data_IF_579836969989
#
_entry.id   IF_579836969989
#
_cell.length_a   1.000
_cell.length_b   1.000
_cell.length_c   1.000
_cell.angle_alpha   90.00
_cell.angle_beta   90.00
_cell.angle_gamma   90.00
#
_symmetry.space_group_name_H-M   'P 1'
#
loop_
_entity.id
_entity.type
_entity.pdbx_description
1 polymer ?
#
# COMPACT_ATOMS: atom_id res chain seq x y z
N UNK A 1 0.80 -70.55 31.40
CA UNK A 1 2.05 -71.01 31.16
C UNK A 1 1.50 -71.79 29.28
N UNK A 2 2.06 -71.21 28.67
CA UNK A 2 1.98 -71.78 27.33
C UNK A 2 1.16 -72.83 26.53
N UNK A 3 0.06 -72.52 25.84
CA UNK A 3 -0.30 -73.32 24.58
C UNK A 3 0.08 -72.89 23.35
N UNK A 4 -0.16 -73.49 22.24
CA UNK A 4 0.64 -73.66 20.89
C UNK A 4 0.23 -72.83 19.95
N UNK A 5 0.96 -72.74 19.01
CA UNK A 5 0.43 -72.40 17.72
C UNK A 5 -0.21 -73.69 17.01
N UNK A 6 -0.91 -73.07 15.97
CA UNK A 6 -1.48 -73.44 14.25
C UNK A 6 -2.71 -73.18 13.86
N UNK A 7 -3.40 -72.56 13.19
CA UNK A 7 -2.88 -72.16 11.45
C UNK A 7 -3.57 -71.62 10.74
N UNK A 8 -3.63 -70.67 9.83
CA UNK A 8 -4.26 -70.39 8.49
C UNK A 8 -5.79 -69.16 8.65
N UNK A 9 -5.32 -68.86 7.35
CA UNK A 9 -5.99 -67.09 7.12
C UNK A 9 -7.18 -67.81 6.32
N UNK A 10 -8.50 -67.26 6.32
CA UNK A 10 -9.14 -66.96 4.87
C UNK A 10 -9.87 -65.69 5.34
N UNK A 11 -10.04 -64.72 4.10
CA UNK A 11 -10.23 -63.61 4.04
C UNK A 11 -11.63 -62.35 4.31
N UNK A 12 -11.24 -61.58 4.14
CA UNK A 12 -12.34 -60.06 4.68
C UNK A 12 -11.96 -58.84 4.85
N UNK A 13 -11.79 -58.28 3.55
CA UNK A 13 -11.04 -56.74 3.56
C UNK A 13 -12.74 -56.26 3.93
N UNK A 14 -12.60 -55.15 5.70
CA UNK A 14 -13.71 -54.90 6.37
C UNK A 14 -13.15 -53.17 5.12
N UNK A 15 -14.45 -53.08 4.29
CA UNK A 15 -14.26 -51.71 3.86
C UNK A 15 -15.63 -51.14 4.84
N UNK A 16 -14.87 -49.74 5.81
CA UNK A 16 -15.26 -48.81 6.12
C UNK A 16 -15.74 -48.23 5.54
N UNK A 17 -16.92 -47.88 5.03
CA UNK A 17 -17.33 -46.75 4.09
C UNK A 17 -17.66 -45.38 5.06
N UNK A 18 -16.66 -44.20 4.90
CA UNK A 18 -16.78 -43.07 4.75
C UNK A 18 -17.65 -42.74 4.02
N UNK A 19 -19.09 -42.25 4.36
CA UNK A 19 -20.12 -41.32 3.72
C UNK A 19 -19.24 -40.55 4.59
N UNK A 20 -18.87 -39.60 3.38
CA UNK A 20 -18.42 -38.22 3.23
C UNK A 20 -19.85 -37.70 2.43
N UNK A 21 -20.63 -37.00 3.48
CA UNK A 21 -22.00 -36.14 3.04
C UNK A 21 -21.10 -35.19 1.97
N UNK A 22 -21.03 -34.92 0.56
CA UNK A 22 -20.93 -34.30 -0.67
C UNK A 22 -22.12 -33.33 0.14
N UNK A 23 -21.36 -32.14 0.13
CA UNK A 23 -22.66 -30.60 0.40
C UNK A 23 -23.41 -30.97 -0.83
N UNK A 24 -24.29 -30.46 -0.64
CA UNK A 24 -24.74 -29.79 -2.15
C UNK A 24 -24.43 -28.84 -2.79
N UNK A 25 -23.88 -29.06 -4.06
CA UNK A 25 -22.93 -27.94 -4.70
C UNK A 25 -23.48 -26.87 -4.84
N UNK A 26 -22.65 -25.53 -4.58
CA UNK A 26 -22.70 -24.29 -4.63
C UNK A 26 -23.44 -23.98 -6.38
N UNK A 27 -24.64 -23.96 -6.02
CA UNK A 27 -25.35 -23.50 -7.33
C UNK A 27 -24.72 -22.03 -7.53
N UNK A 28 -23.67 -22.11 -8.41
CA UNK A 28 -23.41 -20.88 -9.05
C UNK A 28 -24.32 -20.02 -9.32
N UNK A 29 -24.00 -18.50 -8.47
CA UNK A 29 -25.73 -17.94 -9.18
C UNK A 29 -24.83 -17.23 -10.28
N UNK A 30 -25.98 -17.36 -11.44
CA UNK A 30 -25.29 -16.87 -12.93
C UNK A 30 -25.28 -15.59 -12.65
N UNK A 31 -23.96 -14.88 -13.13
CA UNK A 31 -22.94 -14.28 -13.06
C UNK A 31 -23.60 -12.97 -14.59
N UNK A 32 -23.51 -11.95 -13.80
CA UNK A 32 -23.59 -11.51 -15.13
C UNK A 32 -22.24 -10.52 -15.40
N UNK A 33 -21.64 -10.31 -16.87
CA UNK A 33 -20.40 -10.01 -16.93
C UNK A 33 -20.65 -8.46 -17.08
N UNK A 34 -19.61 -7.45 -16.56
CA UNK A 34 -19.48 -6.40 -16.13
C UNK A 34 -17.89 -5.18 -17.10
N UNK A 35 -18.00 -4.90 -18.47
CA UNK A 35 -16.85 -4.46 -18.86
C UNK A 35 -17.11 -2.89 -18.34
N UNK A 36 -16.24 -1.98 -18.30
CA UNK A 36 -15.39 -0.68 -17.61
C UNK A 36 -14.37 -0.56 -18.24
N UNK A 37 -15.16 0.54 -18.77
CA UNK A 37 -13.81 2.17 -19.40
C UNK A 37 -13.87 2.84 -18.65
N UNK A 38 -12.85 3.86 -19.14
CA UNK A 38 -12.52 5.03 -17.68
C UNK A 38 -11.69 5.35 -18.86
N UNK A 39 -12.08 7.46 -18.27
CA UNK A 39 -11.54 8.41 -19.80
C UNK A 39 -11.72 9.24 -18.77
N UNK A 40 -10.24 10.11 -19.57
CA UNK A 40 -10.54 11.41 -19.52
C UNK A 40 -11.76 12.48 -20.05
N UNK A 41 -12.10 13.46 -19.73
CA UNK A 41 -12.55 14.80 -20.62
C UNK A 41 -12.60 15.04 -22.00
N UNK A 42 -11.53 14.64 -22.36
CA UNK A 42 -10.72 14.37 -23.63
C UNK A 42 -10.95 13.08 -24.44
N UNK A 43 -11.49 11.99 -23.98
CA UNK A 43 -11.56 10.69 -24.38
C UNK A 43 -10.65 10.06 -24.31
N UNK A 44 -9.60 10.34 -23.51
CA UNK A 44 -8.61 9.25 -23.86
C UNK A 44 -8.44 8.34 -22.71
N UNK A 45 -8.07 7.11 -22.61
CA UNK A 45 -7.92 6.52 -21.33
C UNK A 45 -7.22 6.48 -20.20
N UNK A 46 -7.82 6.43 -19.13
CA UNK A 46 -6.74 7.22 -17.85
C UNK A 46 -6.95 5.88 -17.24
N UNK A 47 -6.00 5.25 -16.61
CA UNK A 47 -5.48 4.35 -15.41
C UNK A 47 -6.17 4.72 -14.22
N UNK A 48 -7.12 3.94 -13.38
CA UNK A 48 -8.24 4.28 -12.36
C UNK A 48 -8.39 2.78 -11.58
N UNK A 49 -9.40 3.32 -10.54
CA UNK A 49 -9.66 2.67 -9.65
C UNK A 49 -11.10 2.53 -9.93
N UNK A 50 -11.86 1.62 -9.66
CA UNK A 50 -12.93 1.36 -10.13
C UNK A 50 -13.83 0.36 -8.53
N UNK A 51 -14.31 1.13 -7.78
CA UNK A 51 -15.16 0.22 -6.56
C UNK A 51 -16.25 0.17 -6.91
N UNK A 52 -16.92 -1.24 -6.67
CA UNK A 52 -18.62 -1.91 -7.17
C UNK A 52 -19.16 -1.40 -5.27
N UNK A 53 -20.37 -1.37 -5.06
CA UNK A 53 -20.64 -1.13 -4.06
C UNK A 53 -22.02 -2.03 -4.08
N UNK A 54 -22.59 -2.83 -3.44
CA UNK A 54 -23.90 -3.17 -3.42
C UNK A 54 -24.92 -1.94 -2.66
N UNK A 55 -26.49 -2.21 -3.60
CA UNK A 55 -27.60 -1.45 -3.35
C UNK A 55 -28.61 -2.15 -2.74
N UNK A 56 -29.45 -2.16 -2.11
CA UNK A 56 -30.79 -1.90 -1.86
C UNK A 56 -30.52 -3.19 -1.82
N UNK A 57 -29.78 -3.84 -0.42
CA UNK A 57 -29.70 -5.07 -0.09
C UNK A 57 -28.79 -6.16 -0.65
N UNK A 58 -28.37 -5.89 -1.82
CA UNK A 58 -27.33 -6.52 -2.29
C UNK A 58 -26.08 -6.36 -1.61
N UNK A 59 -25.36 -7.60 -1.37
CA UNK A 59 -23.68 -7.07 -0.88
C UNK A 59 -22.86 -6.70 -1.62
N UNK A 60 -21.69 -5.82 -1.33
CA UNK A 60 -20.44 -5.31 -2.41
C UNK A 60 -19.93 -6.91 -2.24
N UNK A 61 -19.43 -6.92 -3.21
CA UNK A 61 -18.57 -8.36 -4.13
C UNK A 61 -17.75 -8.21 -3.69
N UNK A 62 -17.07 -9.76 -3.82
CA UNK A 62 -15.67 -10.30 -3.19
C UNK A 62 -14.97 -10.38 -4.60
N UNK A 63 -13.92 -9.42 -5.04
CA UNK A 63 -13.05 -10.23 -6.09
C UNK A 63 -11.73 -10.69 -5.80
N UNK A 64 -11.18 -10.95 -4.18
CA UNK A 64 -10.31 -12.04 -3.53
C UNK A 64 -9.27 -11.19 -2.73
N UNK A 65 -8.23 -10.72 -2.48
CA UNK A 65 -6.97 -11.07 -2.08
C UNK A 65 -7.03 -9.63 -1.93
N UNK A 66 -7.07 -8.73 -0.57
CA UNK A 66 -6.32 -6.97 -0.92
C UNK A 66 -5.02 -6.61 -1.17
N UNK A 67 -4.33 -8.09 -1.69
CA UNK A 67 -3.16 -7.97 -1.93
C UNK A 67 -2.63 -7.43 -3.79
N UNK A 68 -3.75 -8.19 -4.54
CA UNK A 68 -4.47 -8.45 -6.06
C UNK A 68 -5.08 -7.15 -6.48
N UNK A 69 -3.96 -6.51 -7.35
CA UNK A 69 -4.49 -5.47 -7.97
C UNK A 69 -6.04 -5.43 -8.74
N UNK A 70 -6.29 -6.60 -9.30
CA UNK A 70 -7.24 -7.14 -10.37
C UNK A 70 -8.65 -7.42 -9.53
N UNK A 71 -8.01 -7.71 -8.17
CA UNK A 71 -9.42 -7.97 -8.03
C UNK A 71 -8.99 -8.04 -6.01
N UNK A 72 -9.38 -6.89 -5.11
CA UNK A 72 -9.21 -6.35 -3.67
C UNK A 72 -10.17 -6.42 -3.38
N UNK A 73 -10.95 -7.26 -2.95
CA UNK A 73 -12.33 -6.96 -2.02
C UNK A 73 -13.30 -6.43 -2.94
N UNK A 74 -13.92 -5.44 -2.56
CA UNK A 74 -15.16 -4.89 -4.16
C UNK A 74 -14.11 -4.17 -5.04
N UNK A 75 -12.62 -3.95 -5.14
CA UNK A 75 -11.48 -3.08 -6.22
C UNK A 75 -11.61 -3.41 -7.19
N UNK A 76 -11.16 -3.03 -7.98
CA UNK A 76 -10.38 -3.16 -9.27
C UNK A 76 -9.57 -2.23 -9.43
N UNK A 77 -8.19 -2.47 -9.79
CA UNK A 77 -7.28 -1.55 -10.89
C UNK A 77 -7.18 -1.53 -11.78
N UNK A 78 -7.09 -0.53 -12.80
CA UNK A 78 -6.51 -0.78 -14.12
C UNK A 78 -5.72 0.27 -14.76
N UNK A 79 -4.27 -0.27 -15.65
CA UNK A 79 -3.23 0.64 -16.04
C UNK A 79 -4.30 1.15 -17.13
N UNK A 80 -4.82 0.28 -18.15
CA UNK A 80 -5.69 0.65 -19.08
C UNK A 80 -6.26 2.21 -19.47
N UNK A 81 -7.21 2.37 -18.22
CA UNK A 81 -8.52 2.82 -17.58
C UNK A 81 -10.12 1.32 -18.68
N UNK A 82 -9.23 0.25 -18.47
CA UNK A 82 -10.39 -0.37 -18.68
C UNK A 82 -10.41 -2.28 -18.06
N UNK A 83 -11.40 -2.69 -17.93
CA UNK A 83 -11.32 -4.14 -17.58
C UNK A 83 -12.69 -4.58 -17.22
N UNK A 84 -12.57 -5.77 -17.03
CA UNK A 84 -13.98 -6.67 -16.72
C UNK A 84 -14.29 -7.60 -15.14
N UNK A 85 -15.36 -7.71 -14.73
CA UNK A 85 -15.89 -8.12 -13.27
C UNK A 85 -16.64 -8.49 -13.95
N UNK A 86 -17.11 -10.54 -12.95
CA UNK A 86 -18.29 -10.80 -12.50
C UNK A 86 -18.93 -10.66 -11.49
N UNK A 87 -20.59 -10.28 -11.81
CA UNK A 87 -21.25 -9.95 -10.42
C UNK A 87 -22.35 -11.46 -10.58
N UNK A 88 -22.78 -11.34 -9.32
CA UNK A 88 -23.96 -11.79 -8.84
C UNK A 88 -25.33 -10.69 -9.20
N UNK A 89 -26.43 -11.34 -9.15
CA UNK A 89 -27.64 -10.43 -9.29
C UNK A 89 -27.60 -9.50 -8.96
N UNK A 90 -27.96 -8.20 -9.05
CA UNK A 90 -28.51 -7.56 -7.56
C UNK A 90 -28.22 -6.09 -8.45
N UNK A 91 -28.39 -4.99 -7.39
CA UNK A 91 -28.38 -3.90 -7.47
C UNK A 91 -26.84 -3.06 -7.14
N UNK A 92 -26.09 -2.43 -7.71
CA UNK A 92 -25.25 -2.20 -7.78
C UNK A 92 -24.30 -0.55 -7.92
N UNK A 93 -23.96 0.38 -7.72
CA UNK A 93 -22.78 1.05 -7.92
C UNK A 93 -21.53 1.08 -8.06
N UNK A 94 -21.16 1.59 -9.51
CA UNK A 94 -19.80 1.75 -9.75
C UNK A 94 -19.14 3.28 -9.29
N UNK A 95 -18.01 3.29 -8.40
CA UNK A 95 -17.46 4.42 -8.26
C UNK A 95 -16.12 4.75 -8.91
N UNK A 96 -15.81 5.19 -10.09
CA UNK A 96 -14.37 5.59 -10.57
C UNK A 96 -13.60 6.92 -9.84
N UNK A 97 -12.67 6.46 -9.71
CA UNK A 97 -11.34 7.19 -8.93
C UNK A 97 -10.05 6.84 -9.58
N UNK A 98 -9.06 8.44 -9.54
CA UNK A 98 -8.06 8.34 -10.03
C UNK A 98 -7.18 9.68 -9.01
N UNK A 99 -6.88 9.19 -7.71
CA UNK A 99 -6.17 9.95 -7.07
C UNK A 99 -7.21 11.17 -6.52
N UNK A 100 -6.56 12.55 -5.83
CA UNK A 100 -6.97 13.48 -5.50
C UNK A 100 -7.23 14.78 -6.02
N UNK A 101 -6.38 14.49 -7.07
CA UNK A 101 -6.10 15.64 -8.86
C UNK A 101 -7.60 15.55 -9.86
N UNK A 102 -8.34 14.31 -9.42
CA UNK A 102 -9.63 14.12 -10.44
C UNK A 102 -11.07 14.06 -9.58
N UNK A 103 -12.11 14.48 -10.14
CA UNK A 103 -12.84 14.40 -9.83
C UNK A 103 -13.33 12.57 -9.59
N UNK A 104 -14.23 12.28 -9.01
CA UNK A 104 -15.53 10.99 -8.75
C UNK A 104 -16.48 10.58 -9.57
N UNK A 105 -16.62 10.07 -10.57
CA UNK A 105 -17.25 9.19 -11.69
C UNK A 105 -18.35 8.23 -11.07
N UNK A 106 -19.72 8.10 -10.70
CA UNK A 106 -20.70 7.21 -10.47
C UNK A 106 -21.75 6.41 -11.16
N UNK A 107 -21.86 5.55 -11.21
CA UNK A 107 -22.79 4.85 -12.11
C UNK A 107 -24.04 3.82 -11.01
N UNK A 108 -24.85 3.79 -11.27
CA UNK A 108 -26.04 3.04 -10.76
C UNK A 108 -26.33 2.01 -11.70
N UNK A 109 -26.80 0.67 -11.43
CA UNK A 109 -26.53 -0.57 -12.71
C UNK A 109 -27.13 -1.22 -11.71
N UNK A 110 -27.59 -2.30 -12.69
CA UNK A 110 -28.56 -3.71 -12.35
C UNK A 110 -28.04 -4.81 -12.92
N UNK A 111 -27.36 -5.87 -12.56
CA UNK A 111 -26.88 -7.50 -13.03
C UNK A 111 -28.59 -8.42 -12.90
N UNK A 112 -29.34 -8.52 -14.35
CA UNK A 112 -30.65 -9.13 -14.30
C UNK A 112 -30.30 -10.71 -14.35
N UNK A 113 -29.28 -10.93 -15.29
CA UNK A 113 -28.65 -12.00 -15.72
C UNK A 113 -27.47 -11.85 -16.53
N UNK A 114 -27.35 -13.21 -17.50
CA UNK A 114 -25.97 -12.97 -17.58
C UNK A 114 -25.33 -12.47 -18.61
N UNK A 115 -26.40 -11.25 -19.01
CA UNK A 115 -25.98 -10.28 -20.17
C UNK A 115 -24.51 -9.39 -19.54
N UNK A 116 -23.82 -8.62 -20.65
CA UNK A 116 -23.24 -7.96 -20.67
C UNK A 116 -23.46 -6.51 -20.29
N UNK A 117 -23.12 -5.87 -19.26
CA UNK A 117 -23.32 -4.39 -18.50
C UNK A 117 -22.10 -3.58 -19.26
N UNK A 118 -22.06 -3.05 -20.42
CA UNK A 118 -20.90 -1.80 -20.32
C UNK A 118 -21.23 -0.61 -19.37
N UNK A 119 -20.16 -0.31 -18.44
CA UNK A 119 -20.21 1.23 -17.98
C UNK A 119 -19.41 1.82 -18.54
N UNK A 120 -19.36 3.12 -18.60
CA UNK A 120 -18.53 4.38 -18.61
C UNK A 120 -18.46 5.70 -17.83
N UNK A 121 -17.07 5.41 -17.45
CA UNK A 121 -16.76 6.39 -16.20
C UNK A 121 -15.86 7.78 -17.22
N UNK A 122 -15.99 8.99 -16.72
CA UNK A 122 -15.21 10.11 -17.46
C UNK A 122 -15.14 10.86 -15.80
N UNK A 123 -13.42 10.83 -15.95
CA UNK A 123 -12.99 11.19 -14.66
C UNK A 123 -12.37 12.92 -14.70
N UNK A 124 -12.64 13.86 -14.85
CA UNK A 124 -12.18 15.25 -14.80
C UNK A 124 -11.12 15.64 -14.01
N UNK A 125 -10.06 16.30 -14.44
CA UNK A 125 -9.15 17.01 -13.57
C UNK A 125 -9.75 18.14 -12.89
N UNK A 126 -9.83 18.29 -11.76
CA UNK A 126 -10.24 19.38 -10.93
C UNK A 126 -9.46 20.29 -9.72
N UNK A 127 -8.21 19.77 -9.75
CA UNK A 127 -6.85 20.29 -9.20
C UNK A 127 -5.97 20.74 -10.01
N UNK A 128 -5.75 21.96 -10.67
CA UNK A 128 -4.52 21.95 -11.07
C UNK A 128 -3.40 22.10 -10.24
N UNK A 129 -2.52 21.30 -10.61
CA UNK A 129 -1.10 20.95 -9.82
C UNK A 129 0.58 21.09 -11.28
N UNK A 130 -0.29 21.79 -11.79
CA UNK A 130 1.05 22.21 -12.48
C UNK A 130 1.89 22.45 -11.73
N UNK A 131 3.11 21.94 -11.76
CA UNK A 131 4.29 22.49 -11.15
C UNK A 131 4.46 21.30 -9.68
N UNK A 132 3.68 20.97 -9.70
CA UNK A 132 3.70 19.81 -8.76
C UNK A 132 3.81 18.46 -9.77
N UNK A 133 3.86 17.23 -7.79
CA UNK A 133 3.73 15.83 -8.55
C UNK A 133 3.35 15.51 -7.74
N UNK A 134 2.53 14.24 -7.74
CA UNK A 134 1.64 13.67 -6.97
C UNK A 134 3.02 12.23 -6.22
N UNK A 135 3.61 12.51 -4.98
CA UNK A 135 4.53 11.17 -4.48
C UNK A 135 4.07 10.27 -3.22
N UNK A 136 4.48 9.22 -3.05
CA UNK A 136 4.47 8.50 -2.56
C UNK A 136 5.80 8.03 -1.92
N UNK A 137 6.73 8.27 -0.11
CA UNK A 137 7.63 7.92 -0.43
C UNK A 137 7.95 6.89 0.96
N UNK A 138 6.99 6.00 1.20
CA UNK A 138 7.22 5.21 1.96
C UNK A 138 6.40 4.10 1.97
N UNK A 139 6.96 3.09 0.52
CA UNK A 139 5.99 2.12 0.62
C UNK A 139 6.50 0.68 0.36
N UNK A 140 5.73 -0.29 0.67
CA UNK A 140 6.10 -1.70 0.84
C UNK A 140 5.62 -3.18 -0.01
N UNK A 141 6.37 -3.88 -0.67
CA UNK A 141 5.94 -4.84 -1.70
C UNK A 141 6.61 -6.36 -1.23
N UNK A 142 5.85 -7.15 -1.85
CA UNK A 142 6.68 -8.59 -1.63
C UNK A 142 8.04 -8.52 -0.70
N UNK A 143 8.74 -8.15 -1.75
CA UNK A 143 10.27 -8.00 -0.91
C UNK A 143 10.73 -7.59 0.70
N UNK A 144 9.67 -6.80 1.21
CA UNK A 144 9.52 -6.27 2.51
C UNK A 144 8.80 -7.70 3.51
N UNK A 145 9.01 -8.09 4.57
CA UNK A 145 8.74 -9.01 4.94
C UNK A 145 7.67 -8.97 5.79
N UNK A 146 6.85 -7.46 5.88
CA UNK A 146 5.52 -7.32 6.68
C UNK A 146 4.40 -7.28 5.34
N UNK A 147 5.23 -6.56 3.85
CA UNK A 147 3.96 -7.18 2.80
C UNK A 147 3.94 -8.37 1.92
N UNK A 148 2.69 -8.97 1.57
CA UNK A 148 2.11 -10.00 0.38
C UNK A 148 1.71 -9.37 -0.51
N UNK A 149 2.10 -8.13 -1.04
CA UNK A 149 1.49 -7.22 -2.47
C UNK A 149 2.72 -7.47 -3.57
N UNK A 150 2.19 -8.62 -4.40
CA UNK A 150 3.13 -8.76 -5.74
C UNK A 150 3.65 -7.23 -5.92
N UNK A 151 4.94 -7.02 -6.73
CA UNK A 151 5.89 -5.93 -7.19
C UNK A 151 4.06 -5.33 -8.08
N UNK A 152 4.48 -6.32 -9.31
CA UNK A 152 3.02 -5.62 -10.27
C UNK A 152 2.18 -4.96 -9.70
N UNK A 153 1.04 -5.96 -8.51
CA UNK A 153 0.00 -5.30 -8.21
C UNK A 153 0.38 -4.50 -7.44
N UNK A 154 1.33 -4.00 -6.90
CA UNK A 154 1.74 -2.81 -5.94
C UNK A 154 1.81 -1.10 -7.26
N UNK A 155 2.92 -1.67 -7.96
CA UNK A 155 2.61 -0.40 -9.19
C UNK A 155 1.41 -0.25 -10.08
N UNK A 156 0.33 -1.30 -10.19
CA UNK A 156 -0.90 -0.72 -10.57
C UNK A 156 -1.66 -0.12 -9.82
N UNK A 157 -1.68 -0.89 -8.64
CA UNK A 157 -2.40 0.54 -7.12
C UNK A 157 -2.14 1.56 -7.58
N UNK A 158 -0.45 1.64 -7.07
CA UNK A 158 0.15 3.31 -7.47
C UNK A 158 -0.10 4.14 -8.56
N UNK A 159 -0.48 3.51 -10.01
CA UNK A 159 -0.72 3.64 -11.06
C UNK A 159 -2.10 4.35 -11.37
N UNK A 160 -2.75 3.62 -10.90
CA UNK A 160 -4.44 3.46 -10.49
C UNK A 160 -4.89 4.84 -9.67
N UNK A 161 -4.24 4.70 -8.50
CA UNK A 161 -4.50 5.95 -7.66
C UNK A 161 -3.55 7.59 -7.93
N UNK A 162 -2.87 7.56 -9.00
CA UNK A 162 -2.25 8.69 -9.47
C UNK A 162 -1.42 8.90 -9.18
N UNK A 163 -0.79 8.26 -8.43
CA UNK A 163 1.00 8.43 -8.04
C UNK A 163 1.99 8.59 -9.01
N UNK A 164 2.55 9.59 -8.91
CA UNK A 164 3.67 9.91 -9.96
C UNK A 164 4.79 9.51 -9.69
N UNK A 165 5.03 10.03 -8.64
CA UNK A 165 6.49 8.99 -7.69
C UNK A 165 6.41 8.37 -6.79
N UNK A 166 6.73 7.70 -6.74
CA UNK A 166 6.78 6.33 -5.71
C UNK A 166 8.76 5.96 -5.22
N UNK A 167 8.70 5.74 -3.83
CA UNK A 167 10.03 5.51 -3.66
C UNK A 167 9.64 3.85 -3.21
N UNK A 168 10.67 2.90 -3.64
CA UNK A 168 10.12 1.34 -2.83
C UNK A 168 10.89 1.28 -1.27
N UNK A 169 10.63 1.23 -0.42
CA UNK A 169 11.22 1.34 1.00
C UNK A 169 10.97 0.34 1.38
N UNK A 170 11.47 -1.12 0.98
CA UNK A 170 11.41 -2.51 1.34
C UNK A 170 11.59 -2.49 2.55
N UNK A 171 11.41 -2.97 3.84
CA UNK A 171 12.24 -3.38 4.89
C UNK A 171 13.78 -3.99 4.93
N UNK A 172 14.99 -2.80 4.92
CA UNK A 172 15.65 -3.15 4.69
C UNK A 172 16.54 -4.23 3.60
N UNK A 173 15.71 -4.07 2.51
CA UNK A 173 15.88 -4.16 0.82
C UNK A 173 16.20 -3.25 0.04
N UNK A 174 16.85 -3.27 -0.90
CA UNK A 174 16.84 -2.29 -1.81
C UNK A 174 16.45 -2.54 -3.01
N UNK A 175 15.41 -1.99 -3.13
CA UNK A 175 14.28 -2.64 -4.30
C UNK A 175 14.28 -1.80 -5.47
N UNK A 176 13.77 -1.98 -6.42
CA UNK A 176 14.11 -1.47 -7.89
C UNK A 176 12.70 -1.80 -8.29
N UNK A 177 12.25 -0.84 -8.52
CA UNK A 177 10.72 -0.85 -8.85
C UNK A 177 10.56 -1.12 -10.73
N UNK A 178 11.94 -0.17 -11.21
CA UNK A 178 12.07 0.57 -12.77
C UNK A 178 11.73 -0.82 -13.68
N UNK A 179 12.18 -1.80 -13.35
CA UNK A 179 12.17 -3.15 -14.65
C UNK A 179 10.61 -3.41 -14.83
N UNK A 180 9.91 -3.16 -13.61
CA UNK A 180 8.46 -3.48 -13.65
C UNK A 180 7.69 -2.79 -14.08
N UNK A 181 7.47 -1.63 -13.45
CA UNK A 181 7.43 -0.10 -14.50
C UNK A 181 7.02 -0.33 -15.74
N UNK A 182 8.45 -0.40 -16.58
CA UNK A 182 9.20 -0.95 -17.47
C UNK A 182 8.07 -1.80 -18.52
N UNK A 183 8.25 -2.95 -17.74
CA UNK A 183 7.69 -4.45 -18.05
C UNK A 183 5.66 -4.14 -18.35
N UNK A 184 5.08 -3.04 -17.25
CA UNK A 184 4.44 -2.85 -17.23
C UNK A 184 3.68 -1.98 -18.35
N UNK A 185 4.30 -1.49 -19.10
CA UNK A 185 4.02 -0.05 -19.95
C UNK A 185 3.78 1.00 -19.27
N UNK A 186 3.89 1.16 -18.03
CA UNK A 186 3.27 2.45 -17.51
C UNK A 186 4.48 3.71 -17.02
N UNK A 187 5.65 3.50 -17.45
CA UNK A 187 6.65 4.71 -16.83
C UNK A 187 6.09 6.51 -18.02
N UNK A 188 4.98 6.20 -18.72
CA UNK A 188 4.37 7.38 -18.84
C UNK A 188 3.56 7.76 -17.28
N UNK A 189 3.37 6.86 -16.59
CA UNK A 189 2.31 7.42 -15.78
C UNK A 189 3.33 7.22 -14.01
N UNK A 190 4.51 6.53 -13.85
CA UNK A 190 4.59 6.31 -12.15
C UNK A 190 6.30 6.66 -12.95
N UNK A 191 7.19 7.23 -12.19
CA UNK A 191 8.55 7.40 -11.88
C UNK A 191 8.78 6.82 -10.45
N UNK A 192 9.45 5.52 -10.70
CA UNK A 192 9.96 4.62 -9.44
C UNK A 192 11.68 5.53 -8.98
N UNK A 193 11.51 5.53 -7.47
CA UNK A 193 12.48 5.99 -7.11
C UNK A 193 13.41 4.51 -6.04
N UNK A 194 14.32 4.22 -6.35
CA UNK A 194 15.35 3.61 -5.10
C UNK A 194 15.13 3.75 -4.00
N UNK A 195 14.82 2.82 -3.06
CA UNK A 195 14.78 3.55 -1.78
C UNK A 195 15.41 1.95 -0.51
N UNK A 196 15.26 2.52 0.30
CA UNK A 196 15.10 1.54 1.64
C UNK A 196 14.70 2.07 2.80
N UNK A 197 13.27 1.32 3.40
CA UNK A 197 13.54 1.27 4.89
C UNK A 197 14.40 0.70 5.80
N UNK A 198 15.32 1.83 6.03
CA UNK A 198 16.42 1.20 7.00
C UNK A 198 15.85 0.96 8.97
N UNK A 199 15.30 -0.99 9.14
CA UNK A 199 14.41 -0.77 10.22
C UNK A 199 15.19 -1.31 11.14
N UNK A 200 16.01 -0.17 12.23
CA UNK A 200 16.92 -0.31 13.32
C UNK A 200 16.05 -1.22 14.76
N UNK A 201 17.39 -2.03 15.27
CA UNK A 201 16.35 -2.30 16.64
C UNK A 201 15.88 -1.81 17.60
N UNK A 202 16.64 -0.62 17.72
CA UNK A 202 16.20 0.50 18.97
C UNK A 202 16.15 1.97 18.52
N UNK A 203 16.17 2.44 17.21
CA UNK A 203 15.46 3.56 17.26
C UNK A 203 15.10 3.84 16.28
N UNK A 204 14.39 3.67 15.78
CA UNK A 204 12.37 3.27 14.90
C UNK A 204 12.89 3.06 13.31
N UNK A 205 12.58 3.56 12.90
CA UNK A 205 12.77 3.08 11.11
C UNK A 205 12.79 4.79 10.13
N UNK A 206 13.99 4.55 9.22
CA UNK A 206 14.04 5.74 8.50
C UNK A 206 14.63 5.23 6.67
N UNK A 207 13.64 5.93 6.40
CA UNK A 207 13.80 5.95 4.60
C UNK A 207 15.30 6.86 4.23
N UNK A 208 15.92 6.34 3.31
CA UNK A 208 16.98 6.33 2.49
C UNK A 208 16.56 6.54 1.42
N UNK A 209 16.17 7.69 0.47
CA UNK A 209 16.38 7.85 -0.77
C UNK A 209 16.89 9.15 -1.35
N UNK A 210 17.30 9.19 -3.16
CA UNK A 210 17.11 8.10 -3.99
C UNK A 210 18.79 6.90 -3.82
N UNK A 211 19.05 6.03 -3.42
CA UNK A 211 19.95 4.49 -3.54
C UNK A 211 20.08 4.45 -5.31
N UNK A 212 21.32 3.89 -5.04
CA UNK A 212 21.57 3.23 -6.35
C UNK A 212 21.04 2.02 -5.87
N UNK A 213 20.72 1.02 -6.49
CA UNK A 213 20.15 -0.52 -6.72
C UNK A 213 21.11 -1.00 -6.98
N UNK A 214 22.20 -0.96 -7.52
CA UNK A 214 23.49 -1.85 -6.92
C UNK A 214 24.32 -1.42 -5.52
N UNK A 215 24.15 -0.57 -4.83
CA UNK A 215 25.39 -0.25 -3.57
C UNK A 215 24.47 -0.98 -2.82
N UNK A 216 26.23 -1.75 -2.08
CA UNK A 216 25.61 -2.68 -0.68
C UNK A 216 23.97 -1.80 -0.01
N UNK A 217 23.57 -3.03 0.52
CA UNK A 217 22.87 -2.32 1.79
C UNK A 217 22.99 -1.76 2.97
N UNK A 218 22.67 -0.98 3.17
CA UNK A 218 22.60 0.05 4.62
C UNK A 218 22.61 -1.15 5.71
N UNK A 219 23.74 -0.83 6.79
CA UNK A 219 23.50 -1.60 7.85
C UNK A 219 22.49 -0.78 8.89
N UNK A 220 22.13 -1.56 9.13
CA UNK A 220 20.50 -1.01 10.16
C UNK A 220 21.00 -1.04 11.55
N UNK A 221 22.53 -1.33 12.05
CA UNK A 221 22.85 -1.50 13.75
C UNK A 221 23.77 -0.28 13.37
N UNK A 222 23.88 0.08 14.67
CA UNK A 222 24.85 1.48 15.28
C UNK A 222 24.00 2.53 15.86
N UNK A 223 24.01 3.69 16.27
CA UNK A 223 23.40 4.65 16.97
C UNK A 223 23.35 5.73 15.10
N UNK A 224 21.72 6.43 15.54
CA UNK A 224 21.32 7.44 14.53
C UNK A 224 22.31 7.92 13.76
N UNK A 225 23.47 8.84 14.49
CA UNK A 225 24.48 9.53 14.26
C UNK A 225 25.79 8.68 13.28
N UNK A 226 25.65 7.75 13.33
CA UNK A 226 26.77 7.32 12.24
C UNK A 226 25.80 6.40 11.23
N UNK A 227 24.68 5.81 11.39
CA UNK A 227 23.28 5.32 10.15
C UNK A 227 23.34 7.01 9.21
N UNK A 228 23.44 8.26 9.67
CA UNK A 228 22.88 9.19 9.09
C UNK A 228 23.71 9.89 8.32
N UNK A 229 25.21 9.93 8.89
CA UNK A 229 26.49 10.04 8.48
C UNK A 229 26.95 9.22 7.39
N UNK A 230 26.78 7.83 7.28
CA UNK A 230 26.83 7.61 6.21
C UNK A 230 26.11 7.48 5.35
N UNK A 231 24.50 7.13 5.51
CA UNK A 231 23.84 7.79 4.10
C UNK A 231 24.55 9.11 3.55
N UNK A 232 24.51 10.33 4.34
CA UNK A 232 25.07 11.63 4.06
C UNK A 232 26.28 11.76 3.20
N UNK A 233 26.72 10.91 3.49
CA UNK A 233 28.31 10.21 2.82
C UNK A 233 28.23 10.19 1.72
N UNK A 234 27.20 9.03 0.92
CA UNK A 234 26.94 8.42 0.34
C UNK A 234 26.96 9.68 -1.28
N UNK A 235 27.13 9.17 -2.51
CA UNK A 235 27.41 10.68 -3.04
C UNK A 235 25.96 10.53 -4.01
N UNK A 236 24.72 10.60 -4.01
CA UNK A 236 23.67 10.29 -4.61
C UNK A 236 22.98 11.49 -4.26
N UNK A 237 23.21 12.59 -2.94
CA UNK A 237 22.47 13.78 -2.28
C UNK A 237 21.63 12.86 -1.84
N UNK A 238 21.57 11.33 -0.63
CA UNK A 238 20.52 10.87 -0.52
C UNK A 238 20.14 11.42 0.93
N UNK A 239 18.56 11.35 0.73
CA UNK A 239 17.93 12.46 1.98
C UNK A 239 17.47 10.82 2.53
N UNK A 240 17.48 11.72 4.04
CA UNK A 240 16.85 10.98 5.43
C UNK A 240 15.40 11.46 5.48
N UNK A 241 14.37 10.11 5.22
CA UNK A 241 13.10 10.54 6.22
C UNK A 241 13.35 9.88 7.39
N UNK A 242 12.62 10.87 8.69
CA UNK A 242 12.06 10.23 9.69
C UNK A 242 10.75 9.44 9.74
N UNK A 243 10.36 7.83 9.63
CA UNK A 243 9.21 7.36 9.53
C UNK A 243 8.49 7.34 10.94
N UNK A 244 7.08 8.04 10.64
CA UNK A 244 5.87 7.40 11.92
C UNK A 244 6.65 7.67 13.41
N UNK A 245 7.48 9.32 13.64
CA UNK A 245 8.15 9.56 14.42
C UNK A 245 7.61 9.58 15.73
N UNK A 246 6.72 9.54 16.31
CA UNK A 246 5.47 9.54 17.32
C UNK A 246 5.07 8.31 17.42
N UNK A 247 5.13 6.78 16.43
CA UNK A 247 4.53 5.46 16.46
C UNK A 247 5.38 5.19 18.16
N UNK A 248 3.94 4.68 19.20
CA UNK A 248 4.32 4.29 20.27
C UNK A 248 5.84 3.01 20.59
N UNK A 249 5.60 2.17 19.57
CA UNK A 249 6.46 1.22 19.79
C UNK A 249 7.91 1.75 19.53
N UNK A 250 8.14 2.52 18.00
CA UNK A 250 9.08 2.61 17.34
C UNK A 250 9.42 4.05 16.62
N UNK A 251 8.74 4.70 17.14
CA UNK A 251 8.88 5.96 16.72
C UNK A 251 10.06 6.86 17.37
N UNK A 252 10.72 7.27 16.49
CA UNK A 252 12.34 8.05 16.69
C UNK A 252 12.20 8.89 17.35
N UNK A 253 11.73 9.78 17.58
CA UNK A 253 11.20 11.30 18.63
C UNK A 253 11.14 10.93 20.15
N UNK A 254 10.26 9.82 20.34
CA UNK A 254 9.73 9.16 21.24
C UNK A 254 10.65 8.16 22.45
N UNK A 255 12.08 7.42 21.33
CA UNK A 255 13.16 6.99 21.67
C UNK A 255 14.34 8.09 21.58
N UNK A 256 14.54 9.16 21.31
CA UNK A 256 14.94 10.36 21.55
C UNK A 256 14.31 11.18 22.56
N UNK A 257 13.33 10.69 23.29
CA UNK A 257 12.68 11.78 24.18
C UNK A 257 12.62 13.68 24.02
N UNK A 258 12.26 13.25 22.48
CA UNK A 258 12.25 14.45 22.19
C UNK A 258 10.74 15.36 22.94
N UNK A 259 11.05 16.32 23.11
CA UNK A 259 10.35 17.45 23.91
C UNK A 259 9.62 18.10 23.09
N UNK A 260 8.25 17.64 22.68
CA UNK A 260 7.11 18.69 21.80
C UNK A 260 6.94 19.90 22.09
N UNK A 261 7.14 21.04 23.56
CA UNK A 261 7.13 22.30 23.49
C UNK A 261 8.59 22.92 23.25
N UNK A 262 9.83 22.23 23.73
CA UNK A 262 11.48 22.85 23.25
C UNK A 262 11.54 22.74 22.19
N UNK A 263 11.23 21.24 21.85
CA UNK A 263 11.59 20.66 20.60
C UNK A 263 13.49 20.40 20.93
N UNK A 264 13.88 19.87 22.66
CA UNK A 264 14.86 19.32 22.66
C UNK A 264 14.74 18.29 22.91
N UNK A 265 15.65 17.00 22.66
CA UNK A 265 15.95 15.84 22.70
C UNK A 265 16.44 15.83 23.65
N UNK A 266 16.20 14.89 25.09
CA UNK A 266 17.09 14.26 26.42
C UNK A 266 17.88 13.21 26.19
N UNK A 267 17.44 12.47 25.14
CA UNK A 267 18.30 11.23 24.82
C UNK A 267 19.65 11.83 23.62
N UNK A 268 21.05 11.43 24.75
CA UNK A 268 22.19 11.51 23.56
C UNK A 268 22.56 11.29 22.47
N UNK A 269 21.73 10.29 22.28
CA UNK A 269 22.10 9.74 21.29
C UNK A 269 20.75 10.25 20.17
N UNK A 270 19.89 10.94 20.15
CA UNK A 270 19.29 11.89 19.74
C UNK A 270 19.50 12.59 18.65
N UNK A 271 20.08 12.36 17.16
CA UNK A 271 20.60 13.24 16.27
C UNK A 271 19.84 13.87 15.28
N UNK A 272 19.56 15.55 15.02
CA UNK A 272 18.77 16.04 14.45
C UNK A 272 19.31 15.85 13.18
N UNK A 273 20.55 15.99 12.28
CA UNK A 273 20.38 15.66 11.15
C UNK A 273 19.99 14.41 10.02
N UNK A 274 18.54 14.40 9.75
CA UNK A 274 17.92 13.92 9.25
C UNK A 274 16.76 15.40 7.72
N UNK A 275 16.63 14.51 7.20
CA UNK A 275 16.29 15.94 5.83
C UNK A 275 14.37 16.10 6.29
N UNK A 276 13.80 15.09 5.92
CA UNK A 276 12.91 14.93 5.75
C UNK A 276 11.48 13.95 7.69
N UNK A 277 10.63 14.83 7.57
CA UNK A 277 9.61 14.28 8.78
C UNK A 277 8.06 13.65 7.61
N UNK A 278 7.89 12.58 8.17
CA UNK A 278 7.00 11.71 7.93
C UNK A 278 5.52 12.24 8.70
N UNK A 279 4.57 13.49 8.38
CA UNK A 279 3.48 14.04 9.14
C UNK A 279 2.87 13.30 8.96
N UNK A 280 2.24 12.40 8.24
CA UNK A 280 1.30 11.42 8.23
C UNK A 280 1.66 10.13 7.56
N UNK A 281 1.36 8.92 8.41
CA UNK A 281 1.64 7.50 8.29
C UNK A 281 0.57 6.77 7.94
N UNK A 282 0.05 6.11 6.61
CA UNK A 282 -1.32 5.29 6.55
C UNK A 282 -2.61 6.25 7.14
N UNK A 283 -3.39 5.93 7.65
CA UNK A 283 -4.63 6.04 8.30
C UNK A 283 -4.00 5.95 9.65
N UNK A 284 -3.31 6.15 10.01
CA UNK A 284 -2.73 6.34 11.85
C UNK A 284 -3.16 7.46 12.07
N UNK A 285 -3.69 8.17 13.22
CA UNK A 285 -3.66 9.74 13.10
C UNK A 285 -2.34 9.81 14.39
N UNK A 286 -1.81 9.40 14.89
CA UNK A 286 0.00 10.01 15.46
C UNK A 286 0.08 11.67 14.34
N UNK A 287 -0.04 11.42 12.56
CA UNK A 287 0.23 12.32 12.50
C UNK A 287 -0.63 13.65 12.53
N UNK A 288 -1.73 13.86 12.45
CA UNK A 288 -2.77 14.38 13.00
C UNK A 288 -4.32 14.36 13.92
N UNK A 289 -3.30 14.42 15.48
CA UNK A 289 -4.26 14.03 16.38
C UNK A 289 -4.85 15.18 16.86
N UNK A 290 -6.18 15.11 16.94
CA UNK A 290 -7.00 16.04 17.33
C UNK A 290 -7.20 15.93 19.41
N UNK A 291 -7.96 17.12 19.47
CA UNK A 291 -7.98 17.58 21.40
C UNK A 291 -6.54 17.59 21.51
N UNK A 292 -6.67 16.97 23.19
CA UNK A 292 -6.13 16.68 24.08
C UNK A 292 -4.59 16.48 23.90
N UNK A 293 -4.55 15.23 22.62
CA UNK A 293 -3.48 15.05 21.72
C UNK A 293 -2.94 15.44 20.68
N UNK A 294 -3.32 16.08 20.21
CA UNK A 294 -2.69 16.96 18.89
C UNK A 294 -1.33 17.41 19.05
N UNK A 295 -1.04 18.22 20.69
CA UNK A 295 0.47 18.50 21.23
C UNK A 295 1.39 17.18 21.32
N UNK A 296 0.79 15.73 20.97
CA UNK A 296 1.98 15.08 20.83
C UNK A 296 1.93 14.22 19.77
N UNK A 297 1.38 14.93 18.12
CA UNK A 297 1.18 14.28 16.93
C UNK A 297 2.78 15.06 16.10
N UNK A 298 2.72 14.69 15.21
CA UNK A 298 4.12 14.92 14.19
C UNK A 298 3.98 16.07 13.54
N UNK A 299 2.60 16.21 13.09
CA UNK A 299 2.22 17.29 12.71
C UNK A 299 2.52 18.67 13.45
N UNK A 300 1.99 18.49 14.80
CA UNK A 300 2.42 19.76 15.47
C UNK A 300 4.30 19.70 16.24
N UNK A 301 4.97 18.65 16.04
CA UNK A 301 6.28 18.71 16.50
C UNK A 301 6.94 19.23 14.74
N UNK A 302 6.33 19.28 13.48
CA UNK A 302 6.92 19.80 12.25
C UNK A 302 6.79 21.32 12.31
N UNK A 303 5.32 21.92 12.87
CA UNK A 303 5.35 23.24 13.50
C UNK A 303 6.20 24.15 14.49
N UNK A 304 6.21 23.21 15.25
CA UNK A 304 7.42 23.87 16.40
C UNK A 304 8.49 23.41 16.36
N UNK A 305 8.99 22.88 15.27
CA UNK A 305 10.39 23.03 14.22
C UNK A 305 10.34 24.37 13.68
N UNK A 306 9.05 24.47 12.80
CA UNK A 306 9.21 25.59 11.59
C UNK A 306 9.26 26.79 12.75
N UNK A 307 8.13 26.93 13.71
CA UNK A 307 7.90 28.30 14.66
C UNK A 307 9.97 28.47 15.05
N UNK A 308 10.75 27.87 15.21
CA UNK A 308 12.07 28.12 15.75
C UNK A 308 13.01 28.28 14.64
N UNK A 309 12.00 28.09 13.09
CA UNK A 309 13.47 28.68 12.35
C UNK A 309 14.16 27.16 11.60
N UNK A 310 14.16 26.03 12.00
CA UNK A 310 14.06 24.46 11.76
C UNK A 310 13.47 23.95 10.67
N UNK A 311 13.82 23.87 9.56
CA UNK A 311 12.86 23.55 8.02
C UNK A 311 13.43 22.32 8.16
N UNK A 312 12.43 21.06 8.33
CA UNK A 312 12.72 19.90 7.55
C UNK A 312 11.29 19.41 6.62
N UNK A 313 11.24 18.75 5.49
CA UNK A 313 10.66 18.66 4.51
C UNK A 313 9.42 17.91 5.18
N UNK A 314 8.23 18.19 5.09
CA UNK A 314 7.12 17.32 5.17
C UNK A 314 6.78 16.20 4.46
N UNK A 315 6.03 15.01 4.86
CA UNK A 315 5.81 14.14 3.71
C UNK A 315 4.55 13.17 4.36
N UNK A 316 3.81 12.89 3.20
CA UNK A 316 2.70 11.96 3.81
C UNK A 316 2.50 10.74 3.05
N UNK A 317 2.48 9.87 3.65
CA UNK A 317 2.98 8.32 2.66
C UNK A 317 1.86 7.11 3.29
N UNK A 318 1.95 6.35 2.47
CA UNK A 318 0.95 5.14 2.66
C UNK A 318 1.15 3.99 3.63
N UNK A 319 2.75 3.61 3.50
CA UNK A 319 3.35 2.85 4.37
C UNK A 319 2.38 1.08 3.95
#
# INVERSE_FOLDING_TARGET
MKRSVTTKWVGGILLLGLFLLLSPGACEEPMGRVRFVVRDEGGAPLPAKVTFLGREGTPDPDFGSSTSAAGSGNIVYSTTGSGAVALARGRYRAVFSRGIEYGIGERDFEITGEEEVLLEGTLTRVVDTRGYLSGDFHIHAAPSFDSKTPLEDRIVTLVGEGVEIAVATDHNQVTDYTPEVERLGVTAWLHPVVGNEITTASWGHFNAFPLDPAAERVNPVGLPSDLFADIHAAPGDELIQVNHPREPTMGYFNHGLLDPETMVAAHPAFDPNFDVIEVLNSKELYGLEAGPKARSSVFHDWMAFLDRGIVYTATGNSD
#
